data_IF_210280307287
#
_entry.id   IF_210280307287
#
_cell.length_a   1.000
_cell.length_b   1.000
_cell.length_c   1.000
_cell.angle_alpha   90.00
_cell.angle_beta   90.00
_cell.angle_gamma   90.00
#
_symmetry.space_group_name_H-M   'P 1'
#
loop_
_entity.id
_entity.type
_entity.pdbx_description
1 polymer ?
#
# COMPACT_ATOMS: atom_id res chain seq x y z
N UNK A 1 -20.37 17.39 -6.34
CA UNK A 1 -19.89 16.54 -5.88
C UNK A 1 -20.13 14.91 -7.24
N UNK A 2 -19.30 14.42 -7.38
CA UNK A 2 -19.99 12.88 -8.08
C UNK A 2 -20.40 11.81 -7.37
N UNK A 3 -21.79 11.48 -7.33
CA UNK A 3 -22.08 10.57 -6.59
C UNK A 3 -21.53 9.49 -6.29
N UNK A 4 -20.59 8.92 -7.37
CA UNK A 4 -19.87 7.72 -7.17
C UNK A 4 -18.72 7.63 -6.33
N UNK A 5 -18.60 9.14 -6.07
CA UNK A 5 -17.51 9.42 -5.06
C UNK A 5 -18.00 9.51 -3.83
N UNK A 6 -19.00 10.17 -3.79
CA UNK A 6 -19.79 10.22 -2.14
C UNK A 6 -20.44 9.19 -2.04
N UNK A 7 -20.62 8.21 -2.83
CA UNK A 7 -21.27 6.92 -2.02
C UNK A 7 -19.98 5.88 -1.99
N UNK A 8 -18.69 5.89 -2.42
CA UNK A 8 -17.27 5.46 -2.09
C UNK A 8 -16.73 5.87 -0.99
N UNK A 9 -16.16 7.02 -0.45
CA UNK A 9 -15.86 7.80 0.46
C UNK A 9 -16.55 8.01 1.94
N UNK A 10 -15.88 7.13 2.74
CA UNK A 10 -16.23 7.43 4.28
C UNK A 10 -15.33 8.24 5.00
N UNK A 11 -15.33 8.65 6.00
CA UNK A 11 -15.01 9.58 6.74
C UNK A 11 -14.26 8.85 7.94
N UNK A 12 -15.43 7.87 8.67
CA UNK A 12 -15.06 7.03 9.83
C UNK A 12 -15.04 5.31 10.06
N UNK A 13 -14.19 5.01 10.66
CA UNK A 13 -13.86 3.56 10.23
C UNK A 13 -15.65 2.88 11.06
N UNK A 14 -15.93 1.68 9.74
CA UNK A 14 -17.16 0.79 10.48
C UNK A 14 -16.55 0.27 11.89
N UNK A 15 -17.73 -0.05 12.93
CA UNK A 15 -17.44 -0.64 14.13
C UNK A 15 -17.53 -2.12 14.35
N UNK A 16 -17.29 -2.66 12.36
CA UNK A 16 -16.97 -4.23 12.62
C UNK A 16 -15.56 -3.95 12.50
N UNK A 17 -14.99 -3.39 12.57
CA UNK A 17 -13.27 -3.46 12.26
C UNK A 17 -12.76 -3.00 14.16
N UNK A 18 -12.32 -3.79 14.28
CA UNK A 18 -12.07 -3.94 16.08
C UNK A 18 -10.77 -3.17 16.00
N UNK A 19 -10.18 -2.30 16.83
CA UNK A 19 -9.27 -0.85 17.21
C UNK A 19 -7.79 -1.50 16.87
N UNK A 20 -7.71 -2.49 17.33
CA UNK A 20 -6.71 -3.54 17.13
C UNK A 20 -6.18 -4.15 15.73
N UNK A 21 -7.13 -3.82 14.60
CA UNK A 21 -7.15 -4.58 13.29
C UNK A 21 -7.19 -2.92 12.65
N UNK A 22 -7.03 -1.92 12.35
CA UNK A 22 -7.43 -0.36 12.15
C UNK A 22 -5.75 -0.66 11.78
N UNK A 23 -5.10 -1.18 11.05
CA UNK A 23 -3.86 -0.95 10.68
C UNK A 23 -3.34 0.32 9.88
N UNK A 24 -4.52 0.61 9.08
CA UNK A 24 -4.24 1.70 8.19
C UNK A 24 -4.65 3.47 8.39
N UNK A 25 -5.08 3.41 9.88
CA UNK A 25 -5.67 4.62 9.97
C UNK A 25 -4.31 5.65 10.02
N UNK A 26 -3.33 5.80 10.38
CA UNK A 26 -2.49 6.51 10.62
C UNK A 26 -1.51 6.77 8.65
N UNK A 27 -2.29 6.05 8.10
CA UNK A 27 -2.04 5.85 6.22
C UNK A 27 -2.64 7.26 5.73
N UNK A 28 -4.33 6.87 6.18
CA UNK A 28 -5.28 8.03 5.52
C UNK A 28 -4.68 9.15 5.55
N UNK A 29 -4.85 9.48 4.28
CA UNK A 29 -4.48 10.78 3.76
C UNK A 29 -3.66 11.29 2.10
N UNK A 30 -2.66 11.63 2.39
CA UNK A 30 -1.76 11.93 0.86
C UNK A 30 -0.59 11.75 1.15
N UNK A 31 0.18 11.03 0.43
CA UNK A 31 1.70 11.42 0.70
C UNK A 31 2.34 12.27 -0.26
N UNK A 32 3.59 12.17 -0.69
CA UNK A 32 4.42 12.18 -0.99
C UNK A 32 5.65 11.44 -0.94
N UNK A 33 6.07 10.67 -2.09
CA UNK A 33 7.01 9.59 -1.87
C UNK A 33 8.39 9.75 -2.39
N UNK A 34 9.43 9.26 -1.93
CA UNK A 34 10.65 8.72 -2.29
C UNK A 34 10.60 7.41 -3.12
N UNK A 35 10.44 7.15 -4.00
CA UNK A 35 10.48 4.96 -4.52
C UNK A 35 12.12 5.14 -4.63
N UNK A 36 12.52 3.91 -4.22
CA UNK A 36 14.17 3.85 -4.28
C UNK A 36 14.22 2.27 -4.88
N UNK A 37 14.61 2.34 -6.03
CA UNK A 37 14.95 1.02 -6.61
C UNK A 37 16.66 0.58 -6.45
N UNK A 38 16.65 -0.38 -6.44
CA UNK A 38 18.00 -0.67 -6.48
C UNK A 38 19.07 -0.50 -5.08
N UNK A 39 18.21 -0.02 -3.82
CA UNK A 39 19.10 0.59 -2.65
C UNK A 39 19.91 -0.13 -2.26
N UNK A 40 20.87 1.02 -1.91
CA UNK A 40 22.44 0.30 -1.42
C UNK A 40 23.42 0.23 -2.67
N UNK A 41 22.82 -0.25 -4.16
CA UNK A 41 23.37 -0.28 -5.04
C UNK A 41 24.28 0.51 -5.52
N UNK A 42 24.87 0.33 -6.64
CA UNK A 42 25.56 1.12 -7.60
C UNK A 42 24.53 1.86 -8.60
N UNK A 43 23.65 1.06 -8.78
CA UNK A 43 22.33 1.19 -9.99
C UNK A 43 20.95 1.96 -9.06
N UNK A 44 21.70 2.61 -7.32
CA UNK A 44 20.03 3.12 -7.18
C UNK A 44 19.32 4.24 -7.46
N UNK A 45 18.59 4.24 -8.00
CA UNK A 45 17.46 5.77 -8.38
C UNK A 45 16.35 5.64 -7.87
N UNK A 46 15.80 6.91 -7.64
CA UNK A 46 14.94 7.83 -7.08
C UNK A 46 14.22 8.09 -7.93
N UNK A 47 13.07 8.17 -7.49
CA UNK A 47 11.96 8.18 -8.50
C UNK A 47 10.79 9.01 -7.15
N UNK A 48 10.70 9.95 -7.87
CA UNK A 48 9.50 10.47 -6.70
C UNK A 48 7.84 10.14 -7.27
N UNK A 49 6.96 10.22 -5.95
CA UNK A 49 5.77 9.71 -6.67
C UNK A 49 4.08 10.33 -5.42
N UNK A 50 3.14 9.67 -5.63
CA UNK A 50 2.10 10.35 -4.76
C UNK A 50 1.63 8.91 -4.09
N UNK A 51 0.95 9.17 -2.93
CA UNK A 51 0.31 7.67 -2.49
C UNK A 51 -1.00 8.07 -1.53
N UNK A 52 -2.01 7.87 -2.43
CA UNK A 52 -3.38 9.02 -1.41
C UNK A 52 -4.11 7.87 -0.79
N UNK A 53 -4.58 7.65 0.78
CA UNK A 53 -5.61 6.91 0.92
C UNK A 53 -7.13 7.22 1.80
N UNK A 54 -8.09 6.64 1.63
CA UNK A 54 -9.26 6.58 2.03
C UNK A 54 -9.68 5.43 2.62
N UNK A 55 -10.57 5.80 3.64
CA UNK A 55 -11.50 4.73 3.86
C UNK A 55 -12.75 5.09 2.97
N UNK A 56 -13.62 3.92 2.65
CA UNK A 56 -14.57 3.32 1.67
C UNK A 56 -15.58 2.60 2.48
N UNK A 57 -16.71 2.61 1.57
CA UNK A 57 -17.92 1.38 2.16
C UNK A 57 -17.90 1.45 3.14
N UNK A 58 -19.01 2.55 3.74
CA UNK A 58 -18.99 2.95 4.73
C UNK A 58 -17.72 2.66 6.13
N UNK A 59 -16.79 3.02 5.73
CA UNK A 59 -15.32 2.54 6.48
C UNK A 59 -15.15 0.85 6.44
N UNK A 60 -15.64 0.15 5.82
CA UNK A 60 -15.23 -1.62 5.74
C UNK A 60 -13.87 -1.40 4.93
N UNK A 61 -13.87 -0.74 4.42
CA UNK A 61 -12.81 -0.67 3.08
C UNK A 61 -11.59 0.24 3.05
N UNK A 62 -10.48 0.62 2.90
CA UNK A 62 -9.51 1.35 2.91
C UNK A 62 -8.98 1.08 1.27
N UNK A 63 -9.06 2.45 0.74
CA UNK A 63 -8.50 2.03 -1.03
C UNK A 63 -7.62 3.49 -1.11
N UNK A 64 -6.58 3.16 -1.80
CA UNK A 64 -5.29 3.48 -2.18
C UNK A 64 -5.08 3.88 -3.41
N UNK A 65 -4.52 4.86 -3.99
CA UNK A 65 -4.31 5.02 -5.46
C UNK A 65 -2.42 5.73 -5.51
N UNK A 66 -1.89 4.68 -5.59
CA UNK A 66 -0.58 4.67 -5.65
C UNK A 66 -0.22 4.91 -7.41
N UNK A 67 1.28 6.01 -7.34
CA UNK A 67 0.78 6.88 -8.60
C UNK A 67 2.46 6.96 -8.67
N UNK A 68 3.54 6.65 -9.38
CA UNK A 68 5.01 6.36 -9.41
C UNK A 68 5.11 6.38 -11.25
N UNK A 69 5.71 7.13 -11.79
CA UNK A 69 6.02 8.70 -11.22
C UNK A 69 4.70 9.64 -10.83
N UNK A 70 5.12 10.71 -10.10
CA UNK A 70 3.95 11.33 -9.56
C UNK A 70 3.76 12.08 -10.84
N UNK A 71 2.50 12.53 -10.67
CA UNK A 71 1.37 13.06 -11.85
C UNK A 71 1.75 14.73 -12.08
N UNK A 72 2.74 15.17 -11.98
CA UNK A 72 3.33 16.32 -12.30
C UNK A 72 4.58 16.25 -13.10
N UNK A 73 5.29 14.76 -12.96
CA UNK A 73 6.51 14.09 -13.74
C UNK A 73 6.25 13.33 -14.45
N UNK A 74 4.68 12.37 -14.69
CA UNK A 74 4.08 11.70 -15.65
C UNK A 74 4.13 12.44 -17.41
N UNK A 75 4.93 11.38 -18.44
CA UNK A 75 4.79 11.89 -19.52
C UNK A 75 4.03 10.97 -20.69
N UNK A 76 3.70 9.87 -19.82
CA UNK A 76 2.27 8.98 -20.46
C UNK A 76 1.84 7.97 -19.67
N UNK A 77 0.50 7.56 -20.04
CA UNK A 77 -0.05 6.77 -19.47
C UNK A 77 0.07 5.25 -19.02
N UNK A 78 1.56 4.94 -19.46
CA UNK A 78 1.80 3.53 -19.62
C UNK A 78 3.45 3.52 -18.75
N UNK A 79 3.41 5.00 -18.55
CA UNK A 79 5.21 5.03 -17.48
C UNK A 79 4.82 4.81 -15.94
N UNK A 80 5.58 3.92 -15.76
CA UNK A 80 5.77 3.72 -14.32
C UNK A 80 4.24 2.55 -13.67
N UNK A 81 3.67 3.21 -12.78
CA UNK A 81 2.49 3.00 -12.03
C UNK A 81 1.07 4.11 -11.67
N UNK A 82 0.30 3.68 -11.95
CA UNK A 82 -0.79 4.82 -11.70
C UNK A 82 -1.98 3.29 -11.30
N UNK A 83 -2.12 2.95 -10.10
CA UNK A 83 -2.43 1.15 -9.48
C UNK A 83 -3.19 2.13 -8.55
N UNK A 84 -4.36 0.85 -8.12
CA UNK A 84 -4.83 0.96 -6.45
C UNK A 84 -4.57 -0.30 -6.08
N UNK A 85 -4.78 -0.08 -4.55
CA UNK A 85 -5.48 -1.34 -3.77
C UNK A 85 -6.82 -1.08 -3.43
N UNK A 86 -7.55 -2.14 -3.05
CA UNK A 86 -8.53 -2.33 -2.27
C UNK A 86 -8.23 -3.22 -1.35
N UNK A 87 -8.49 -2.74 0.28
CA UNK A 87 -8.42 -3.67 1.12
C UNK A 87 -9.83 -3.42 1.84
N UNK A 88 -10.36 -4.74 2.40
CA UNK A 88 -11.56 -5.21 3.17
C UNK A 88 -11.42 -5.94 4.12
N UNK A 89 -11.30 -5.37 5.84
CA UNK A 89 -11.41 -6.61 6.68
C UNK A 89 -12.23 -7.65 6.49
N UNK A 90 -11.70 -8.70 6.74
CA UNK A 90 -12.46 -9.71 6.70
C UNK A 90 -12.47 -10.26 8.53
N UNK A 91 -14.17 -10.00 8.77
CA UNK A 91 -14.05 -10.27 10.37
C UNK A 91 -13.87 -11.79 10.88
N UNK A 92 -14.70 -12.69 9.93
CA UNK A 92 -14.11 -14.16 10.29
C UNK A 92 -13.07 -14.97 10.20
N UNK A 93 -12.10 -13.89 9.71
CA UNK A 93 -10.57 -14.67 9.61
C UNK A 93 -9.71 -13.65 10.48
N UNK A 94 -9.78 -12.43 10.89
CA UNK A 94 -9.11 -11.20 11.34
C UNK A 94 -8.15 -10.83 10.60
N UNK A 95 -8.08 -10.43 8.92
CA UNK A 95 -7.32 -9.89 8.22
C UNK A 95 -8.22 -8.85 7.45
N UNK A 96 -7.16 -8.58 6.55
CA UNK A 96 -7.51 -7.47 5.16
C UNK A 96 -7.00 -8.45 4.01
N UNK A 97 -8.55 -8.39 3.36
CA UNK A 97 -8.21 -9.30 2.13
C UNK A 97 -8.10 -8.18 0.87
N UNK A 98 -6.79 -8.36 0.15
CA UNK A 98 -6.63 -7.23 -0.50
C UNK A 98 -6.40 -7.29 -2.40
N UNK A 99 -7.16 -6.51 -3.17
CA UNK A 99 -6.46 -6.75 -4.05
C UNK A 99 -5.97 -5.32 -4.61
N UNK A 100 -4.63 -5.44 -5.69
CA UNK A 100 -3.48 -4.20 -6.66
C UNK A 100 -3.75 -4.56 -7.85
N UNK A 101 -4.40 -3.50 -8.52
CA UNK A 101 -4.39 -3.65 -9.72
C UNK A 101 -3.68 -2.47 -10.40
N UNK A 102 -2.76 -2.39 -11.36
CA UNK A 102 -2.57 -1.89 -12.30
C UNK A 102 -2.10 -2.13 -13.59
N UNK A 103 -2.85 -1.69 -15.29
CA UNK A 103 -2.95 -1.83 -16.23
C UNK A 103 -2.86 -3.10 -16.31
N UNK A 104 -1.85 -3.83 -16.68
CA UNK A 104 -1.91 -5.14 -16.90
C UNK A 104 -1.74 -6.04 -15.93
N UNK A 105 -1.35 -5.71 -14.43
CA UNK A 105 -0.85 -6.23 -13.44
C UNK A 105 -2.44 -6.09 -12.71
N UNK A 106 -2.59 -7.66 -11.89
CA UNK A 106 -3.72 -7.68 -11.25
C UNK A 106 -2.90 -8.48 -9.60
N UNK A 107 -2.84 -7.99 -8.46
CA UNK A 107 -2.14 -9.40 -7.72
C UNK A 107 -3.15 -9.17 -6.26
N UNK A 108 -3.22 -10.46 -5.13
CA UNK A 108 -4.21 -10.77 -4.18
C UNK A 108 -3.38 -10.97 -3.06
N UNK A 109 -3.27 -10.11 -1.88
CA UNK A 109 -3.15 -10.12 -0.75
C UNK A 109 -3.50 -10.13 0.33
N UNK A 110 -2.62 -10.91 1.38
CA UNK A 110 -3.81 -11.28 2.94
C UNK A 110 -2.62 -10.24 3.58
N UNK A 111 -3.21 -9.07 4.11
CA UNK A 111 -2.81 -8.14 5.44
C UNK A 111 -3.09 -8.52 6.76
N UNK A 112 -1.50 -8.68 7.32
CA UNK A 112 -1.69 -8.88 8.67
C UNK A 112 -0.61 -7.97 9.39
N UNK A 113 -0.39 -8.12 11.00
CA UNK A 113 0.47 -7.25 11.73
C UNK A 113 1.53 -8.19 12.46
N UNK A 114 2.80 -8.43 12.16
CA UNK A 114 3.78 -9.10 12.69
C UNK A 114 4.79 -8.45 13.29
N UNK A 115 4.93 -8.60 14.22
CA UNK A 115 6.27 -7.87 15.15
C UNK A 115 6.16 -6.14 15.36
N UNK A 116 4.61 -5.73 14.78
CA UNK A 116 5.00 -4.13 14.76
C UNK A 116 4.68 -3.70 13.70
N UNK A 117 4.95 -4.72 12.43
CA UNK A 117 5.16 -4.51 10.86
C UNK A 117 3.49 -4.77 10.76
N UNK A 118 3.09 -4.14 9.52
CA UNK A 118 1.93 -4.38 8.67
C UNK A 118 2.53 -4.85 7.41
N UNK A 119 2.07 -6.18 6.97
CA UNK A 119 2.81 -7.51 6.05
C UNK A 119 1.27 -7.63 5.29
N UNK A 120 1.66 -7.66 4.04
CA UNK A 120 0.30 -7.74 2.65
C UNK A 120 1.56 -9.05 1.97
N UNK A 121 1.16 -10.25 2.61
CA UNK A 121 1.35 -11.34 1.94
C UNK A 121 0.92 -11.86 0.92
N UNK A 122 1.22 -11.99 -0.58
CA UNK A 122 0.96 -12.46 -1.88
C UNK A 122 0.49 -13.66 -1.56
N UNK A 123 -1.05 -13.81 -2.30
CA UNK A 123 -1.65 -15.36 -2.19
C UNK A 123 -1.41 -16.46 -2.67
N UNK A 124 -0.63 -15.95 -4.41
CA UNK A 124 -0.09 -16.65 -5.16
C UNK A 124 1.29 -17.06 -5.00
N UNK A 125 2.06 -16.50 -4.20
CA UNK A 125 3.39 -16.21 -4.02
C UNK A 125 3.69 -15.92 -2.16
N UNK A 126 3.66 -16.82 -1.22
CA UNK A 126 3.71 -16.53 -0.60
C UNK A 126 5.45 -16.23 0.30
N UNK A 127 6.30 -16.30 -0.64
CA UNK A 127 7.42 -15.67 -0.32
C UNK A 127 7.59 -14.08 -0.72
N UNK A 128 6.71 -13.60 -1.43
CA UNK A 128 6.59 -12.20 -1.73
C UNK A 128 5.83 -11.43 -1.07
N UNK A 129 5.99 -10.75 -0.66
CA UNK A 129 5.51 -9.65 0.83
C UNK A 129 5.75 -8.23 0.46
N UNK A 130 4.79 -7.19 0.55
CA UNK A 130 4.87 -5.88 0.89
C UNK A 130 4.52 -5.62 2.31
N UNK A 131 5.96 -4.63 2.98
CA UNK A 131 5.75 -4.40 3.82
C UNK A 131 5.77 -2.82 4.60
N UNK A 132 4.64 -2.06 5.02
CA UNK A 132 5.55 -1.32 5.71
C UNK A 132 5.84 -2.30 7.20
N UNK A 133 7.21 -1.52 7.27
CA UNK A 133 8.42 -1.83 8.42
C UNK A 133 7.71 -0.72 9.43
N UNK A 134 7.28 0.63 9.19
CA UNK A 134 7.14 1.24 10.06
C UNK A 134 6.34 2.60 9.36
N UNK A 135 5.09 2.72 10.19
CA UNK A 135 3.93 3.87 10.33
C UNK A 135 3.96 4.84 11.32
N UNK A 136 3.68 5.84 11.13
CA UNK A 136 3.83 7.10 11.54
C UNK A 136 2.83 8.40 11.18
N UNK A 137 2.63 8.99 12.17
CA UNK A 137 1.72 10.31 11.58
C UNK A 137 1.96 11.10 10.51
N UNK A 138 3.64 11.04 10.13
CA UNK A 138 4.19 11.86 9.48
C UNK A 138 4.59 11.25 8.26
N UNK A 139 5.42 10.11 8.70
CA UNK A 139 6.22 9.28 7.90
C UNK A 139 5.73 8.19 7.88
N UNK A 140 6.36 7.26 6.64
CA UNK A 140 6.09 6.13 6.80
C UNK A 140 7.51 5.12 5.66
N UNK A 141 7.31 4.01 6.10
CA UNK A 141 8.65 2.99 5.08
C UNK A 141 7.94 2.03 4.96
N UNK A 142 7.73 1.45 3.41
CA UNK A 142 7.58 0.42 2.89
C UNK A 142 8.14 -0.16 2.15
N UNK A 143 8.25 -1.50 1.92
CA UNK A 143 9.29 -2.31 0.89
C UNK A 143 8.80 -3.20 0.21
N UNK A 144 8.84 -3.93 -0.97
CA UNK A 144 8.80 -5.13 -1.52
C UNK A 144 10.09 -6.00 -1.17
N UNK A 145 9.57 -7.08 -0.68
CA UNK A 145 10.77 -8.25 -0.45
C UNK A 145 10.23 -9.32 -0.84
N UNK A 146 11.02 -10.10 -0.90
CA UNK A 146 10.58 -11.72 -1.36
C UNK A 146 12.05 -12.47 -0.38
N UNK A 147 11.67 -13.49 0.33
CA UNK A 147 12.33 -14.99 1.05
C UNK A 147 12.82 -15.52 -0.19
N UNK A 148 14.14 -15.17 -0.21
CA UNK A 148 14.73 -16.25 -1.16
C UNK A 148 14.79 -17.56 -0.41
N UNK A 149 14.82 -18.88 -1.66
CA UNK A 149 15.44 -20.31 -1.36
C UNK A 149 16.17 -20.56 -0.53
N UNK A 150 17.23 -20.02 -0.50
CA UNK A 150 18.49 -20.04 0.12
C UNK A 150 18.79 -19.22 2.02
N UNK A 151 16.89 -18.84 2.15
CA UNK A 151 17.04 -18.77 3.81
C UNK A 151 17.42 -16.70 3.27
N UNK A 152 18.02 -16.09 2.62
CA UNK A 152 18.31 -14.32 2.80
C UNK A 152 16.86 -14.19 1.99
N UNK A 153 17.20 -12.32 2.32
CA UNK A 153 15.78 -11.97 2.38
C UNK A 153 15.97 -11.13 0.98
N UNK A 154 15.65 -11.12 0.21
CA UNK A 154 15.90 -9.85 -1.40
C UNK A 154 14.75 -8.45 -0.98
N UNK A 155 15.10 -7.15 -1.17
CA UNK A 155 14.76 -6.16 -1.39
C UNK A 155 14.40 -5.57 -2.69
N UNK A 156 13.39 -5.50 -3.15
CA UNK A 156 13.47 -5.16 -4.47
C UNK A 156 13.36 -3.79 -4.64
N UNK A 157 12.48 -3.51 -3.95
CA UNK A 157 12.56 -1.66 -3.80
C UNK A 157 11.68 -1.07 -2.55
N UNK A 158 12.32 -0.07 -1.94
CA UNK A 158 11.27 0.76 -1.04
C UNK A 158 10.77 2.15 -1.33
N UNK A 159 10.04 2.64 -0.31
CA UNK A 159 9.21 3.65 -0.27
C UNK A 159 9.38 4.58 0.56
N UNK A 160 9.79 5.46 0.94
CA UNK A 160 9.58 6.73 2.23
C UNK A 160 8.72 7.69 1.78
N UNK A 161 7.61 7.77 2.50
CA UNK A 161 6.49 8.18 2.57
C UNK A 161 6.81 9.80 3.49
N UNK A 162 6.00 10.61 3.15
CA UNK A 162 6.12 11.96 3.72
C UNK A 162 4.80 12.12 3.68
N UNK A 163 3.51 13.04 4.51
CA UNK A 163 2.76 13.36 4.79
C UNK A 163 2.74 14.54 4.12
N UNK A 164 1.77 15.11 2.93
CA UNK A 164 1.56 16.73 2.58
C UNK A 164 0.55 17.21 3.46
#
# INVERSE_FOLDING_TARGET
MNQFVEALISQEKSNLIPDEYDYWKDLIGSWSLDYVEGYGTPNERHVRGEWHFARILEGLGIQDIFICPARSERIDTRQGEYGTTIRMYNPAKKQWDMVYTCLENMSRFVGTKENGRVVLTNIHNKRNRWVFTDISKDKFHWQNETDMKDGTLKIWCEVFGTRQ
#
